data_IF_068505148130
#
_entry.id   IF_068505148130
#
_cell.length_a   1.000
_cell.length_b   1.000
_cell.length_c   1.000
_cell.angle_alpha   90.00
_cell.angle_beta   90.00
_cell.angle_gamma   90.00
#
_symmetry.space_group_name_H-M   'P 1'
#
loop_
_entity.id
_entity.type
_entity.pdbx_description
1 polymer ?
#
# COMPACT_ATOMS: atom_id res chain seq x y z
N UNK A 1 -19.10 3.04 -39.07
CA UNK A 1 -18.42 1.90 -38.30
C UNK A 1 -17.50 2.49 -37.45
N UNK A 2 -17.98 2.76 -36.10
CA UNK A 2 -17.44 3.53 -34.79
C UNK A 2 -16.49 2.73 -34.38
N UNK A 3 -14.95 2.95 -33.89
CA UNK A 3 -14.47 1.83 -33.63
C UNK A 3 -14.93 2.78 -31.96
N UNK A 4 -15.48 1.99 -31.37
CA UNK A 4 -14.85 2.62 -30.00
C UNK A 4 -14.18 2.00 -29.27
N UNK A 5 -12.79 3.01 -28.50
CA UNK A 5 -11.73 2.58 -28.13
C UNK A 5 -12.21 1.49 -27.17
N UNK A 6 -11.44 0.39 -27.28
CA UNK A 6 -11.06 -0.25 -25.96
C UNK A 6 -11.03 -0.29 -24.97
N UNK A 7 -11.94 -0.13 -24.10
CA UNK A 7 -11.42 0.16 -22.32
C UNK A 7 -11.57 -1.02 -22.04
N UNK A 8 -10.06 -1.39 -22.25
CA UNK A 8 -9.33 -2.24 -21.06
C UNK A 8 -9.37 -1.80 -19.97
N UNK A 9 -9.65 -2.19 -19.18
CA UNK A 9 -9.47 -1.92 -16.96
C UNK A 9 -7.90 -1.28 -17.27
N UNK A 10 -8.35 0.16 -17.02
CA UNK A 10 -7.20 0.77 -16.04
C UNK A 10 -6.44 0.09 -14.94
N UNK A 11 -5.58 -0.86 -14.44
CA UNK A 11 -4.92 -1.19 -13.73
C UNK A 11 -4.97 -0.57 -12.24
N UNK A 12 -6.14 -0.37 -11.52
CA UNK A 12 -6.15 0.18 -10.01
C UNK A 12 -5.23 -0.64 -9.41
N UNK A 13 -4.41 0.16 -8.25
CA UNK A 13 -3.59 -0.52 -7.47
C UNK A 13 -4.31 -2.18 -6.71
N UNK A 14 -3.70 -2.64 -6.28
CA UNK A 14 -4.22 -3.88 -5.35
C UNK A 14 -4.36 -3.62 -3.83
N UNK A 15 -5.14 -3.89 -2.67
CA UNK A 15 -5.15 -3.89 -1.78
C UNK A 15 -5.50 -5.09 -0.87
N UNK A 16 -5.05 -5.59 -0.01
CA UNK A 16 -5.38 -7.07 0.76
C UNK A 16 -5.09 -7.13 2.26
N UNK A 17 -6.09 -7.91 3.13
CA UNK A 17 -6.24 -7.41 4.58
C UNK A 17 -6.54 -8.89 5.02
N UNK A 18 -5.51 -9.20 6.22
CA UNK A 18 -5.69 -10.28 7.18
C UNK A 18 -5.91 -9.92 8.70
N UNK A 19 -6.88 -10.72 9.71
CA UNK A 19 -7.10 -10.10 10.71
C UNK A 19 -7.32 -11.33 11.28
N UNK A 20 -7.20 -11.47 12.65
CA UNK A 20 -6.92 -13.18 13.09
C UNK A 20 -6.02 -14.09 12.89
N UNK A 21 -5.10 -13.94 11.96
CA UNK A 21 -4.07 -15.15 11.70
C UNK A 21 -2.98 -15.30 12.26
N UNK A 22 -2.22 -16.25 12.47
CA UNK A 22 -0.59 -15.97 12.88
C UNK A 22 0.27 -16.30 12.05
N UNK A 23 -0.44 -16.77 10.33
CA UNK A 23 0.36 -16.43 9.34
C UNK A 23 0.01 -14.92 8.35
N UNK A 24 -0.55 -14.17 9.18
CA UNK A 24 -1.25 -13.19 8.58
C UNK A 24 0.15 -12.59 7.37
N UNK A 25 1.29 -12.13 7.42
CA UNK A 25 1.84 -11.77 6.80
C UNK A 25 1.90 -12.53 5.42
N UNK A 26 2.06 -13.51 5.31
CA UNK A 26 2.20 -14.66 4.45
C UNK A 26 0.86 -14.72 3.66
N UNK A 27 -0.20 -14.97 4.42
CA UNK A 27 -1.71 -14.93 3.34
C UNK A 27 -1.35 -13.61 2.53
N UNK A 28 -1.56 -12.50 2.89
CA UNK A 28 -1.30 -11.11 3.16
C UNK A 28 -0.53 -11.29 1.62
N UNK A 29 0.92 -11.85 1.37
CA UNK A 29 1.71 -12.02 0.44
C UNK A 29 0.95 -12.64 -0.65
N UNK A 30 0.03 -13.91 -0.39
CA UNK A 30 -0.03 -14.94 -1.14
C UNK A 30 -1.52 -13.97 -2.14
N UNK A 31 -2.06 -13.11 -1.29
CA UNK A 31 -3.24 -11.93 -1.42
C UNK A 31 -2.65 -11.10 -2.84
N UNK A 32 -1.29 -10.51 -2.10
CA UNK A 32 -0.91 -9.16 -2.87
C UNK A 32 -0.47 -10.10 -4.61
N UNK A 33 0.17 -11.07 -4.52
CA UNK A 33 0.82 -12.03 -5.48
C UNK A 33 -0.27 -12.33 -6.64
N UNK A 34 -1.64 -12.96 -5.95
CA UNK A 34 -2.56 -12.80 -6.97
C UNK A 34 -3.31 -11.54 -7.29
N UNK A 35 -2.87 -10.47 -7.11
CA UNK A 35 -3.28 -9.32 -7.16
C UNK A 35 -2.61 -9.02 -7.88
N UNK A 36 -1.06 -9.14 -8.46
CA UNK A 36 0.21 -8.87 -9.16
C UNK A 36 -0.51 -7.91 -10.05
N UNK A 37 -1.81 -8.17 -11.07
CA UNK A 37 -1.69 -7.55 -12.16
C UNK A 37 -1.94 -5.93 -12.38
N UNK A 38 -2.82 -5.87 -10.91
CA UNK A 38 -2.87 -4.29 -10.46
C UNK A 38 -1.76 -3.32 -9.86
N UNK A 39 -0.49 -3.89 -10.31
CA UNK A 39 0.17 -2.90 -9.93
C UNK A 39 1.58 -3.61 -9.60
N UNK A 40 2.34 -2.92 -10.93
CA UNK A 40 3.77 -3.73 -10.87
C UNK A 40 4.91 -3.07 -10.29
N UNK A 41 4.83 -1.45 -9.88
CA UNK A 41 6.00 -0.61 -9.60
C UNK A 41 6.46 -1.21 -8.01
N UNK A 42 5.36 -0.89 -7.09
CA UNK A 42 6.13 -1.21 -5.79
C UNK A 42 5.13 -2.06 -5.16
N UNK A 43 5.46 -3.08 -4.03
CA UNK A 43 4.42 -3.76 -3.06
C UNK A 43 5.14 -3.52 -1.50
N UNK A 44 4.42 -3.56 -1.02
CA UNK A 44 4.03 -3.28 0.75
C UNK A 44 3.36 -3.63 1.76
N UNK A 45 3.79 -4.38 3.21
CA UNK A 45 3.22 -5.52 3.76
C UNK A 45 3.43 -4.49 5.06
N UNK A 46 2.70 -3.92 5.83
CA UNK A 46 2.56 -3.99 7.33
C UNK A 46 1.85 -5.07 7.73
N UNK A 47 2.59 -5.58 9.12
CA UNK A 47 2.01 -6.74 9.81
C UNK A 47 2.44 -6.19 11.52
N UNK A 48 1.18 -6.06 12.28
CA UNK A 48 0.54 -6.26 13.87
C UNK A 48 0.52 -7.33 14.58
N UNK A 49 0.74 -7.39 15.53
CA UNK A 49 0.23 -8.16 17.41
C UNK A 49 -0.90 -7.45 17.79
N UNK A 50 -1.15 -6.21 17.40
CA UNK A 50 -1.93 -5.13 18.22
C UNK A 50 -0.67 -4.39 19.04
N UNK A 51 0.37 -4.63 19.25
CA UNK A 51 1.33 -3.54 20.04
C UNK A 51 2.35 -3.12 19.41
N UNK A 52 3.13 -4.03 18.92
CA UNK A 52 4.53 -3.88 17.69
C UNK A 52 3.72 -3.80 16.66
N UNK A 53 4.55 -3.19 15.53
CA UNK A 53 3.92 -3.21 14.38
C UNK A 53 5.67 -3.13 13.03
N UNK A 54 5.35 -4.03 12.64
CA UNK A 54 6.59 -4.12 11.31
C UNK A 54 5.75 -3.81 9.86
N UNK A 55 7.17 -3.30 9.10
CA UNK A 55 6.39 -3.34 7.86
C UNK A 55 7.82 -3.72 7.22
N UNK A 56 7.08 -3.79 5.37
CA UNK A 56 8.47 -3.95 4.77
C UNK A 56 7.85 -3.73 3.08
N UNK A 57 8.33 -2.71 2.60
CA UNK A 57 7.80 -1.91 1.22
C UNK A 57 9.21 -1.82 0.68
N UNK A 58 9.13 -2.03 -1.05
CA UNK A 58 10.19 -1.38 -1.94
C UNK A 58 10.00 -1.32 -3.32
N UNK A 59 10.39 -0.96 -4.25
CA UNK A 59 9.72 -1.05 -5.47
C UNK A 59 10.04 -2.13 -6.05
N UNK A 60 9.49 -2.69 -6.94
CA UNK A 60 9.35 -3.65 -7.47
C UNK A 60 8.20 -5.14 -7.49
N UNK A 61 8.46 -6.03 -8.22
CA UNK A 61 7.31 -6.92 -7.56
C UNK A 61 7.35 -7.76 -6.14
N UNK A 62 5.88 -7.79 -6.14
CA UNK A 62 5.72 -8.91 -4.86
C UNK A 62 6.83 -9.70 -4.18
N UNK A 63 7.04 -10.63 -5.35
CA UNK A 63 7.98 -11.90 -5.52
C UNK A 63 9.60 -11.39 -5.37
N UNK A 64 9.50 -10.19 -5.56
CA UNK A 64 11.12 -9.38 -5.57
C UNK A 64 11.25 -8.65 -4.33
N UNK A 65 10.37 -8.13 -3.62
CA UNK A 65 9.86 -7.11 -2.48
C UNK A 65 10.08 -8.02 -1.41
N UNK A 66 9.18 -9.32 -1.41
CA UNK A 66 9.41 -10.88 -0.98
C UNK A 66 10.20 -11.65 -0.66
N UNK A 67 10.98 -12.00 -0.36
CA UNK A 67 11.36 -13.52 0.23
C UNK A 67 11.14 -14.12 1.37
N UNK A 68 11.22 -15.43 1.63
CA UNK A 68 10.41 -15.95 2.70
C UNK A 68 11.46 -15.21 3.97
N UNK A 69 12.47 -15.21 4.49
CA UNK A 69 12.94 -14.30 5.19
C UNK A 69 12.53 -13.36 6.04
N UNK A 70 12.31 -12.48 4.80
CA UNK A 70 11.25 -10.98 4.98
C UNK A 70 10.18 -11.40 5.67
N UNK A 71 9.56 -12.32 4.76
CA UNK A 71 8.22 -12.74 5.60
C UNK A 71 7.89 -13.47 6.92
N UNK A 72 9.24 -13.91 7.16
CA UNK A 72 9.29 -14.55 8.60
C UNK A 72 9.49 -13.70 9.94
N UNK A 73 9.73 -12.13 9.53
CA UNK A 73 10.59 -11.00 10.12
C UNK A 73 9.13 -10.34 10.16
N UNK A 74 8.22 -10.18 9.56
CA UNK A 74 6.54 -9.76 9.58
C UNK A 74 5.96 -10.28 10.44
N UNK A 75 5.87 -10.33 11.93
CA UNK A 75 5.30 -11.63 13.07
C UNK A 75 4.18 -10.28 13.19
N UNK A 76 2.60 -11.04 13.56
CA UNK A 76 1.68 -10.65 13.68
C UNK A 76 0.32 -11.38 13.10
N UNK A 77 -1.09 -10.78 13.53
CA UNK A 77 -2.05 -11.31 13.52
C UNK A 77 -2.78 -10.66 12.53
N UNK A 78 -2.60 -9.18 12.43
CA UNK A 78 -3.12 -8.31 11.67
C UNK A 78 -2.09 -7.89 10.06
N UNK A 79 -2.51 -7.86 9.46
CA UNK A 79 -1.47 -7.46 8.25
C UNK A 79 -2.73 -6.57 6.98
N UNK A 80 -1.94 -6.07 6.71
CA UNK A 80 -2.62 -4.89 5.42
C UNK A 80 -1.75 -5.09 4.22
N UNK A 81 -1.80 -4.92 3.16
CA UNK A 81 -0.72 -5.01 1.77
C UNK A 81 -1.31 -4.33 0.62
N UNK A 82 -0.22 -3.44 -0.18
CA UNK A 82 -0.53 -2.93 -1.50
C UNK A 82 0.58 -3.40 -2.36
N UNK A 83 -0.10 -3.16 -3.67
CA UNK A 83 0.36 -3.78 -5.15
C UNK A 83 0.25 -2.13 -5.98
N UNK A 84 1.66 -1.06 -6.09
CA UNK A 84 1.06 -0.27 -7.17
C UNK A 84 1.40 -0.16 -8.11
N UNK A 85 0.33 0.60 -8.79
CA UNK A 85 0.03 0.47 -10.11
C UNK A 85 0.32 2.38 -10.24
N UNK A 86 1.46 2.84 -11.04
CA UNK A 86 1.78 4.50 -11.35
C UNK A 86 0.34 4.98 -12.18
N UNK A 87 -0.51 5.71 -11.55
CA UNK A 87 -1.09 6.17 -11.87
C UNK A 87 -1.07 7.51 -11.96
N UNK A 88 -0.46 7.75 -11.42
CA UNK A 88 -0.23 9.61 -10.78
C UNK A 88 1.23 9.45 -9.48
N UNK A 89 1.78 10.93 -9.82
CA UNK A 89 3.00 10.81 -9.06
C UNK A 89 4.43 9.92 -9.76
N UNK A 90 5.03 10.19 -8.97
CA UNK A 90 6.26 9.84 -9.23
C UNK A 90 6.46 8.51 -8.91
N UNK A 91 7.44 7.01 -9.20
CA UNK A 91 7.40 5.98 -8.92
C UNK A 91 8.78 6.08 -8.46
N UNK A 92 8.65 5.99 -6.69
CA UNK A 92 9.33 6.70 -5.85
C UNK A 92 8.98 5.74 -4.29
N UNK A 93 9.88 5.18 -3.41
CA UNK A 93 9.88 4.32 -2.52
C UNK A 93 9.18 5.18 -0.99
N UNK A 94 8.64 6.56 -1.51
CA UNK A 94 7.95 7.47 -0.63
C UNK A 94 6.15 7.48 -0.54
N UNK A 95 6.16 6.75 -1.63
CA UNK A 95 4.76 6.49 -2.53
C UNK A 95 4.29 5.30 -2.35
N UNK A 96 5.06 4.10 -1.95
CA UNK A 96 4.91 3.21 -1.60
C UNK A 96 4.21 2.95 -0.20
N UNK A 97 2.71 1.60 -0.75
CA UNK A 97 2.29 1.75 0.52
C UNK A 97 2.00 0.76 1.17
N UNK A 98 2.00 0.45 2.12
CA UNK A 98 0.77 1.12 3.19
C UNK A 98 1.93 2.57 3.61
N UNK A 99 0.98 3.16 3.76
CA UNK A 99 1.27 4.26 4.48
C UNK A 99 1.37 3.78 6.30
N UNK A 100 2.05 4.69 6.84
CA UNK A 100 2.49 3.96 8.38
C UNK A 100 2.47 5.49 9.07
N UNK A 101 1.93 5.93 10.11
CA UNK A 101 1.52 7.07 10.98
C UNK A 101 1.62 7.07 12.40
N UNK A 102 2.88 7.39 13.02
CA UNK A 102 2.49 7.39 14.51
C UNK A 102 2.09 8.72 14.78
N UNK A 103 0.76 8.52 15.82
CA UNK A 103 0.10 10.44 16.31
C UNK A 103 -0.04 9.47 17.72
N UNK A 104 0.39 10.85 18.58
CA UNK A 104 -0.93 10.70 19.98
C UNK A 104 -0.56 8.68 20.61
N UNK A 105 0.34 8.19 20.45
CA UNK A 105 0.63 7.07 21.29
C UNK A 105 0.24 5.99 20.33
N UNK A 106 -0.45 6.76 18.94
CA UNK A 106 -1.02 5.16 18.15
C UNK A 106 -0.21 5.19 16.83
N UNK A 107 -0.24 3.78 16.37
CA UNK A 107 0.23 3.86 14.91
C UNK A 107 -1.39 3.13 14.00
N UNK A 108 -0.98 4.31 13.12
CA UNK A 108 -2.17 3.81 12.01
C UNK A 108 -1.71 3.57 10.09
N UNK A 109 -1.81 2.46 9.72
CA UNK A 109 -1.74 1.80 8.93
C UNK A 109 -2.80 1.68 8.12
N UNK A 110 -2.48 2.61 6.38
CA UNK A 110 -3.69 2.71 5.43
C UNK A 110 -2.93 2.25 3.98
N UNK A 111 -3.68 1.56 3.72
CA UNK A 111 -3.12 1.15 2.09
C UNK A 111 -4.91 1.42 1.49
N UNK A 112 -4.54 1.99 -0.12
CA UNK A 112 -5.48 2.71 -0.60
C UNK A 112 -5.83 2.66 -2.16
N UNK A 113 -6.78 2.22 -2.58
CA UNK A 113 -7.24 2.06 -4.22
C UNK A 113 -7.92 2.91 -4.29
N UNK A 114 -7.61 4.21 -5.21
CA UNK A 114 -7.85 5.06 -5.84
C UNK A 114 -7.56 6.88 -6.27
N UNK A 115 -8.56 7.55 -6.26
CA UNK A 115 -8.08 8.79 -6.42
C UNK A 115 -8.55 9.47 -5.05
N UNK A 116 -8.38 10.68 -4.80
CA UNK A 116 -8.94 11.81 -4.07
C UNK A 116 -8.61 12.88 -4.98
N UNK A 117 -10.17 13.21 -5.76
CA UNK A 117 -10.63 14.30 -6.95
C UNK A 117 -9.88 15.81 -6.61
N UNK A 118 -10.07 16.05 -5.16
CA UNK A 118 -10.16 16.90 -4.07
C UNK A 118 -8.78 17.12 -3.26
N UNK A 119 -8.16 16.52 -3.76
CA UNK A 119 -6.50 16.48 -2.78
C UNK A 119 -5.99 17.74 -2.67
N UNK A 120 -5.65 17.81 -4.25
CA UNK A 120 -4.88 19.35 -3.91
C UNK A 120 -5.59 20.93 -2.69
N UNK A 121 -7.01 20.79 -2.86
CA UNK A 121 -7.28 21.80 -1.93
C UNK A 121 -7.68 21.19 -0.56
N UNK A 122 -7.78 20.37 0.00
CA UNK A 122 -7.40 19.63 1.42
C UNK A 122 -6.10 19.62 1.86
N UNK A 123 -4.94 19.61 0.95
CA UNK A 123 -3.75 19.67 1.33
C UNK A 123 -3.17 21.36 1.77
N UNK A 124 -3.96 22.29 0.06
CA UNK A 124 -3.87 23.42 0.82
C UNK A 124 -4.18 23.82 2.14
N UNK A 125 -5.33 23.64 2.62
CA UNK A 125 -6.15 23.58 3.97
C UNK A 125 -5.03 23.31 5.16
N UNK A 126 -4.79 21.87 4.83
CA UNK A 126 -4.09 21.44 5.74
C UNK A 126 -2.63 21.80 5.92
N UNK A 127 -2.18 22.43 5.20
CA UNK A 127 -0.74 23.10 4.82
C UNK A 127 -0.91 24.72 5.70
N UNK A 128 -1.81 25.18 5.05
CA UNK A 128 -2.59 26.54 5.98
C UNK A 128 -2.75 26.48 7.67
N UNK A 129 -3.44 25.00 8.21
CA UNK A 129 -3.60 24.76 9.30
C UNK A 129 -2.17 24.26 10.19
N UNK A 130 -0.51 24.31 8.90
CA UNK A 130 0.46 23.77 9.67
C UNK A 130 1.04 21.99 10.05
N UNK A 131 -0.10 21.75 9.13
CA UNK A 131 0.19 20.87 8.68
C UNK A 131 1.72 19.92 7.90
N UNK A 132 2.12 19.00 7.78
CA UNK A 132 3.28 18.66 6.95
C UNK A 132 3.39 17.43 6.10
N UNK A 133 3.32 17.46 4.46
CA UNK A 133 3.87 16.37 3.87
C UNK A 133 4.29 15.68 3.56
N UNK A 134 5.13 14.33 3.40
CA UNK A 134 5.83 13.80 3.54
C UNK A 134 5.90 12.72 2.10
N UNK A 135 4.72 12.70 1.77
CA UNK A 135 4.96 12.55 -0.17
C UNK A 135 4.34 12.97 -1.45
N UNK A 136 4.43 12.96 -2.48
CA UNK A 136 3.93 14.01 -3.45
C UNK A 136 2.68 13.74 -3.90
#
# INVERSE_FOLDING_TARGET
>A
MIILPSRSPREECGVFGVFGHPEAAKLTYFGLYALQHRGQESAGIFCSDGKVVQEHKSMGLVNEVFNEARLKDLKGHIAIGHVRYSTTGSSVLQNAQPFCVHHAGHTLAVAHNGNLVNAHYIRKELEGHGSIFQTT
#
